data_IF_837273534685
#
_entry.id   IF_837273534685
#
_cell.length_a   1.000
_cell.length_b   1.000
_cell.length_c   1.000
_cell.angle_alpha   90.00
_cell.angle_beta   90.00
_cell.angle_gamma   90.00
#
_symmetry.space_group_name_H-M   'P 1'
#
loop_
_entity.id
_entity.type
_entity.pdbx_description
1 polymer ?
#
# COMPACT_ATOMS: atom_id res chain seq x y z
N UNK A 1 -5.36 27.78 -1.96
CA UNK A 1 -6.23 28.77 -2.90
C UNK A 1 -5.79 28.68 -4.28
N UNK A 2 -3.73 28.98 -4.00
CA UNK A 2 -3.36 28.65 -6.02
C UNK A 2 -4.05 27.72 -6.70
N UNK A 3 -3.66 26.37 -6.06
CA UNK A 3 -4.00 25.34 -6.70
C UNK A 3 -5.51 24.99 -7.09
N UNK A 4 -6.64 25.54 -6.25
CA UNK A 4 -7.93 25.17 -6.82
C UNK A 4 -7.76 26.19 -7.80
N UNK A 5 -7.45 27.48 -7.61
CA UNK A 5 -8.13 28.69 -8.57
C UNK A 5 -7.49 27.90 -10.10
N UNK A 6 -6.38 27.10 -10.02
CA UNK A 6 -6.05 26.19 -11.16
C UNK A 6 -6.94 24.51 -11.77
N UNK A 7 -7.13 24.15 -10.62
CA UNK A 7 -7.63 22.87 -11.32
C UNK A 7 -9.21 22.88 -11.34
N UNK A 8 -9.88 23.69 -10.80
CA UNK A 8 -11.42 23.89 -10.47
C UNK A 8 -11.32 24.49 -12.55
N UNK A 9 -11.15 25.29 -12.72
CA UNK A 9 -11.25 25.58 -14.39
C UNK A 9 -11.15 24.54 -15.32
N UNK A 10 -9.58 23.86 -15.00
CA UNK A 10 -9.34 22.54 -15.77
C UNK A 10 -10.10 21.51 -15.88
N UNK A 11 -10.84 21.03 -14.74
CA UNK A 11 -11.50 20.20 -14.56
C UNK A 11 -12.99 20.77 -15.57
N UNK A 12 -13.24 22.23 -15.49
CA UNK A 12 -14.33 22.50 -15.84
C UNK A 12 -14.53 22.03 -17.58
N UNK A 13 -13.34 22.21 -17.55
CA UNK A 13 -13.26 23.02 -18.98
C UNK A 13 -12.77 21.08 -19.50
N UNK A 14 -11.66 19.67 -18.91
CA UNK A 14 -12.11 18.28 -19.26
C UNK A 14 -12.93 18.16 -19.04
N UNK A 15 -14.06 18.46 -17.95
CA UNK A 15 -15.53 17.16 -17.90
C UNK A 15 -16.48 17.37 -18.83
N UNK A 16 -15.89 18.09 -19.65
CA UNK A 16 -17.23 19.15 -20.54
C UNK A 16 -17.75 17.91 -21.86
N UNK A 17 -16.75 16.95 -22.03
CA UNK A 17 -16.49 15.86 -22.81
C UNK A 17 -18.10 14.84 -22.32
N UNK A 18 -18.98 14.36 -23.00
CA UNK A 18 -19.80 13.44 -22.47
C UNK A 18 -19.10 12.34 -21.86
N UNK A 19 -19.44 11.68 -20.51
CA UNK A 19 -18.94 10.29 -19.90
C UNK A 19 -18.95 9.29 -21.24
N UNK A 20 -18.68 8.48 -21.49
CA UNK A 20 -18.78 6.87 -22.15
C UNK A 20 -20.12 5.94 -20.99
N UNK A 21 -20.84 5.83 -21.70
CA UNK A 21 -21.81 4.78 -20.84
C UNK A 21 -21.23 3.99 -20.17
N UNK A 22 -21.65 3.60 -19.14
CA UNK A 22 -20.76 2.52 -18.21
C UNK A 22 -20.31 1.05 -18.88
N UNK A 23 -19.73 0.45 -19.11
CA UNK A 23 -19.27 -0.97 -19.57
C UNK A 23 -20.74 -1.71 -18.91
N UNK A 24 -21.03 -2.56 -20.11
CA UNK A 24 -22.24 -3.57 -19.61
C UNK A 24 -21.99 -3.96 -18.42
N UNK A 25 -22.71 -4.25 -17.15
CA UNK A 25 -22.47 -5.13 -16.47
C UNK A 25 -22.38 -6.59 -16.88
N UNK A 26 -21.61 -7.41 -16.94
CA UNK A 26 -22.22 -8.86 -17.22
C UNK A 26 -23.40 -9.20 -16.47
N UNK A 27 -24.52 -9.76 -16.69
CA UNK A 27 -26.02 -9.99 -16.13
C UNK A 27 -25.47 -11.24 -15.22
N UNK A 28 -24.67 -11.58 -14.91
CA UNK A 28 -24.51 -12.44 -14.29
C UNK A 28 -24.21 -12.07 -12.42
N UNK A 29 -25.41 -11.83 -11.95
CA UNK A 29 -25.30 -11.02 -10.64
C UNK A 29 -24.12 -12.44 -9.97
N UNK A 30 -23.56 -12.54 -9.45
CA UNK A 30 -22.85 -12.93 -8.37
C UNK A 30 -23.17 -12.85 -7.44
N UNK A 31 -23.34 -14.09 -6.83
CA UNK A 31 -24.14 -13.94 -5.75
C UNK A 31 -23.57 -13.30 -4.38
N UNK A 32 -23.87 -12.53 -3.27
CA UNK A 32 -23.13 -12.20 -2.21
C UNK A 32 -22.74 -12.80 -1.75
N UNK A 33 -22.34 -14.25 -1.51
CA UNK A 33 -21.92 -15.08 -1.25
C UNK A 33 -20.83 -15.43 -0.90
N UNK A 34 -20.33 -14.98 -2.45
CA UNK A 34 -18.92 -15.15 -3.30
C UNK A 34 -18.24 -13.91 -2.86
N UNK A 35 -18.84 -12.77 -2.64
CA UNK A 35 -17.95 -11.67 -1.88
C UNK A 35 -17.39 -12.33 -0.33
N UNK A 36 -18.62 -12.22 -0.04
CA UNK A 36 -18.33 -12.71 1.49
C UNK A 36 -17.14 -13.98 1.77
N UNK A 37 -17.10 -14.56 0.99
CA UNK A 37 -16.26 -15.53 0.68
C UNK A 37 -15.00 -15.36 0.47
N UNK A 38 -14.78 -14.37 -0.35
CA UNK A 38 -13.33 -13.73 -0.15
C UNK A 38 -12.87 -12.87 0.23
N UNK A 39 -14.40 -12.16 0.91
CA UNK A 39 -13.93 -11.41 2.35
C UNK A 39 -13.53 -11.78 3.70
N UNK A 40 -13.75 -13.00 3.66
CA UNK A 40 -13.37 -13.67 5.06
C UNK A 40 -12.13 -14.57 3.98
N UNK A 41 -11.80 -14.69 3.19
CA UNK A 41 -10.66 -15.85 2.72
C UNK A 41 -9.42 -14.97 3.87
N UNK A 42 -8.61 -16.55 4.03
CA UNK A 42 -7.13 -15.84 5.14
C UNK A 42 -6.33 -15.19 3.80
N UNK A 43 -6.29 -15.40 2.83
CA UNK A 43 -5.54 -14.65 1.67
C UNK A 43 -5.47 -12.97 1.70
N UNK A 44 -6.84 -12.69 1.62
CA UNK A 44 -7.38 -11.85 1.90
C UNK A 44 -7.36 -10.83 3.32
N UNK A 45 -7.40 -11.51 4.26
CA UNK A 45 -7.43 -10.69 5.48
C UNK A 45 -6.24 -10.77 5.82
N UNK A 46 -4.98 -11.93 5.28
CA UNK A 46 -3.48 -11.60 5.71
C UNK A 46 -3.37 -10.29 5.05
N UNK A 47 -3.80 -9.99 3.72
CA UNK A 47 -3.26 -8.89 2.77
C UNK A 47 -3.60 -7.57 3.67
N UNK A 48 -4.83 -7.64 4.05
CA UNK A 48 -5.24 -6.61 4.61
C UNK A 48 -4.72 -5.99 6.09
N UNK A 49 -4.39 -6.96 6.42
CA UNK A 49 -3.02 -7.14 7.51
C UNK A 49 -1.88 -6.09 7.45
N UNK A 50 -1.41 -7.07 6.01
CA UNK A 50 0.06 -6.32 5.70
C UNK A 50 -0.94 -4.95 5.61
N UNK A 51 -1.44 -4.57 4.50
CA UNK A 51 -1.74 -3.43 4.19
C UNK A 51 -1.58 -2.25 5.56
N UNK A 52 -2.52 -2.90 6.77
CA UNK A 52 -2.36 -2.01 7.86
C UNK A 52 -1.42 -1.66 8.75
N UNK A 53 -0.31 -2.80 8.99
CA UNK A 53 0.86 -2.75 9.63
C UNK A 53 1.60 -2.05 8.32
N UNK A 54 1.92 -1.89 7.00
CA UNK A 54 2.17 -1.14 6.17
C UNK A 54 1.88 0.41 6.00
N UNK A 55 1.29 0.49 6.13
CA UNK A 55 -0.05 1.59 6.72
C UNK A 55 0.39 2.62 7.41
N UNK A 56 0.47 1.92 8.78
CA UNK A 56 0.65 2.56 10.00
C UNK A 56 1.97 3.07 10.39
N UNK A 57 3.11 1.77 9.57
CA UNK A 57 4.82 2.18 9.50
C UNK A 57 4.92 3.41 8.36
N UNK A 58 4.15 3.55 7.19
CA UNK A 58 4.24 4.48 6.25
C UNK A 58 4.00 6.09 6.95
N UNK A 59 2.73 6.31 7.35
CA UNK A 59 2.53 7.32 7.81
C UNK A 59 3.05 7.84 9.15
N UNK A 60 3.50 6.93 10.05
CA UNK A 60 4.46 7.25 11.47
C UNK A 60 5.45 7.91 10.66
N UNK A 61 6.24 7.36 9.77
CA UNK A 61 7.40 7.55 8.72
C UNK A 61 7.30 9.10 8.36
N UNK A 62 6.41 9.36 7.83
CA UNK A 62 6.03 10.84 7.51
C UNK A 62 5.82 11.64 8.21
N UNK A 63 5.15 11.77 9.29
CA UNK A 63 4.99 12.62 10.14
C UNK A 63 6.48 12.34 11.24
N UNK A 64 6.72 11.67 11.02
CA UNK A 64 8.47 11.07 12.13
C UNK A 64 9.65 11.80 11.81
N UNK A 65 9.53 12.04 10.44
CA UNK A 65 10.53 12.35 9.36
C UNK A 65 11.53 13.37 9.80
N UNK A 66 10.83 15.10 10.00
CA UNK A 66 10.59 16.27 10.29
C UNK A 66 11.59 15.79 11.58
N UNK A 67 10.93 15.42 13.14
CA UNK A 67 11.41 15.34 13.77
C UNK A 67 12.70 14.62 13.82
N UNK A 68 12.78 13.36 13.31
CA UNK A 68 14.02 12.48 12.90
C UNK A 68 15.11 13.26 12.73
N UNK A 69 15.31 14.13 11.58
CA UNK A 69 16.11 15.38 10.86
C UNK A 69 16.77 16.11 11.86
N UNK A 70 15.67 16.73 12.52
CA UNK A 70 16.28 17.58 13.67
C UNK A 70 16.52 17.10 14.72
N UNK A 71 16.85 15.81 15.32
CA UNK A 71 17.40 15.15 15.82
C UNK A 71 18.96 14.66 15.66
N UNK A 72 18.83 14.69 14.10
CA UNK A 72 20.45 14.06 13.46
C UNK A 72 21.36 16.00 13.20
N UNK A 73 20.65 17.18 13.55
CA UNK A 73 21.13 18.13 13.66
C UNK A 73 20.66 19.11 11.98
N UNK A 74 19.88 18.73 11.65
CA UNK A 74 19.26 19.39 10.42
C UNK A 74 18.23 20.40 10.75
N UNK A 75 18.54 21.34 10.52
CA UNK A 75 17.77 22.90 10.63
C UNK A 75 16.27 22.63 10.20
N UNK A 76 15.27 23.01 11.31
CA UNK A 76 13.69 22.37 10.73
C UNK A 76 13.62 23.32 8.84
N UNK A 77 14.03 23.95 8.42
CA UNK A 77 13.78 24.26 7.17
C UNK A 77 14.32 22.90 6.24
N UNK A 78 15.67 22.54 6.34
CA UNK A 78 16.07 21.25 5.78
C UNK A 78 15.12 20.38 6.23
N UNK A 79 14.83 20.08 7.52
CA UNK A 79 13.73 18.82 7.41
C UNK A 79 12.39 18.98 6.50
N UNK A 80 12.06 20.10 6.55
CA UNK A 80 10.87 20.23 5.60
C UNK A 80 10.96 20.29 4.32
N UNK A 81 12.13 20.98 3.58
CA UNK A 81 12.50 20.40 2.16
C UNK A 81 13.11 19.01 2.22
N UNK A 82 13.56 18.41 2.67
CA UNK A 82 13.55 16.60 2.71
C UNK A 82 12.22 15.85 2.68
N UNK A 83 11.02 16.89 3.64
CA UNK A 83 9.86 16.19 3.33
C UNK A 83 9.34 16.50 2.05
N UNK A 84 9.24 17.46 2.16
CA UNK A 84 8.95 17.96 0.47
C UNK A 84 9.55 17.20 -1.09
N UNK A 85 10.77 17.12 -1.05
CA UNK A 85 11.45 16.33 -1.84
C UNK A 85 11.19 14.86 -1.77
N UNK A 86 10.71 13.82 -0.34
CA UNK A 86 9.99 12.91 -0.58
C UNK A 86 9.00 12.43 -0.98
N UNK A 87 8.00 13.88 -1.28
CA UNK A 87 6.88 13.85 -1.91
C UNK A 87 6.84 13.71 -3.68
N UNK A 88 8.04 14.86 -3.52
CA UNK A 88 8.80 14.43 -5.13
C UNK A 88 8.69 13.56 -5.71
N UNK A 89 9.46 12.68 -4.76
CA UNK A 89 9.89 10.87 -5.13
C UNK A 89 9.13 10.33 -4.56
N UNK A 90 8.16 10.81 -4.06
CA UNK A 90 6.44 9.54 -4.28
C UNK A 90 6.22 9.95 -6.01
N UNK A 91 6.15 10.74 -6.15
CA UNK A 91 5.83 10.88 -8.03
C UNK A 91 6.17 10.57 -8.50
N UNK A 92 7.68 10.57 -8.34
CA UNK A 92 8.55 10.00 -9.49
C UNK A 92 8.17 8.27 -9.23
N UNK A 93 8.02 7.30 -7.81
CA UNK A 93 7.60 6.05 -7.85
C UNK A 93 7.13 5.59 -8.53
N UNK A 94 5.40 6.36 -8.88
CA UNK A 94 4.51 6.38 -9.70
C UNK A 94 4.74 6.49 -10.46
N UNK A 95 5.41 6.92 -11.39
CA UNK A 95 6.01 6.75 -13.11
C UNK A 95 6.42 5.48 -12.85
N UNK A 96 7.52 4.92 -12.47
CA UNK A 96 8.44 3.67 -12.28
C UNK A 96 6.95 2.45 -12.21
N UNK A 97 6.18 2.85 -11.60
CA UNK A 97 4.72 1.31 -11.10
C UNK A 97 4.66 0.48 -12.80
N UNK A 98 3.94 0.91 -13.60
CA UNK A 98 3.90 0.35 -14.45
C UNK A 98 4.90 -0.34 -15.09
N UNK A 99 6.33 -0.40 -15.32
CA UNK A 99 7.51 -0.75 -15.24
C UNK A 99 7.46 -2.14 -14.24
N UNK A 100 7.54 -1.66 -12.67
CA UNK A 100 7.57 -2.84 -12.20
C UNK A 100 6.77 -3.94 -12.37
N UNK A 101 5.14 -3.13 -12.79
CA UNK A 101 3.84 -4.55 -12.62
C UNK A 101 4.46 -5.30 -13.85
N UNK A 102 4.57 -5.02 -14.88
CA UNK A 102 5.09 -5.71 -16.12
C UNK A 102 6.47 -6.68 -15.80
N UNK A 103 7.30 -6.22 -15.01
CA UNK A 103 8.23 -7.63 -14.63
C UNK A 103 8.24 -8.59 -13.35
N UNK A 104 6.84 -7.93 -12.57
CA UNK A 104 6.76 -8.82 -11.45
C UNK A 104 4.94 -9.35 -11.63
N UNK A 105 4.79 -10.52 -10.42
CA UNK A 105 3.77 -10.96 -10.33
C UNK A 105 2.95 -9.95 -8.89
N UNK A 106 1.78 -9.76 -9.19
CA UNK A 106 0.56 -9.08 -8.27
C UNK A 106 1.61 -9.03 -6.44
N UNK A 107 1.63 -10.64 -6.56
CA UNK A 107 2.35 -11.33 -4.85
C UNK A 107 3.55 -10.63 -4.87
N UNK A 108 4.32 -10.78 -6.11
CA UNK A 108 6.20 -10.50 -5.69
C UNK A 108 6.29 -9.09 -5.67
N UNK A 109 5.42 -8.14 -6.36
CA UNK A 109 4.95 -6.88 -6.44
C UNK A 109 4.81 -5.97 -4.71
N UNK A 110 3.87 -6.99 -4.29
CA UNK A 110 3.33 -6.77 -2.94
C UNK A 110 4.40 -6.77 -2.01
N UNK A 111 5.34 -7.63 -1.82
CA UNK A 111 6.19 -7.99 -0.90
C UNK A 111 7.65 -7.70 -1.04
N UNK A 112 8.34 -7.21 -2.58
CA UNK A 112 9.21 -6.41 -2.39
C UNK A 112 8.83 -4.53 -2.54
N UNK A 113 7.74 -4.17 -2.49
CA UNK A 113 7.38 -3.05 -2.14
C UNK A 113 7.03 -2.41 -0.48
N UNK A 114 6.31 -3.64 0.02
CA UNK A 114 6.40 -3.44 1.13
C UNK A 114 7.94 -3.56 2.30
N UNK A 115 8.80 -4.89 1.88
CA UNK A 115 10.27 -5.06 2.35
C UNK A 115 11.04 -3.21 2.25
N UNK A 116 10.83 -3.07 0.70
CA UNK A 116 11.65 -1.79 0.54
C UNK A 116 10.85 -0.93 1.49
N UNK A 117 9.97 -0.42 1.64
CA UNK A 117 9.30 0.40 2.64
C UNK A 117 9.77 0.43 3.99
N UNK A 118 10.21 -1.43 4.58
CA UNK A 118 11.25 -1.28 5.97
C UNK A 118 12.47 -1.13 5.74
N UNK A 119 12.96 -1.33 4.44
CA UNK A 119 14.64 -1.00 4.61
C UNK A 119 15.00 -0.01 4.20
N UNK A 120 13.85 0.60 3.09
CA UNK A 120 14.22 2.42 3.45
C UNK A 120 13.94 3.18 4.56
N UNK A 121 12.68 3.22 5.56
CA UNK A 121 13.24 3.21 6.98
C UNK A 121 13.71 2.97 7.80
N UNK A 122 14.54 1.79 8.12
CA UNK A 122 15.79 1.38 8.82
C UNK A 122 16.84 2.09 8.42
N UNK A 123 17.22 2.34 6.78
CA UNK A 123 18.34 3.22 6.70
C UNK A 123 18.29 4.46 7.25
N UNK A 124 16.76 5.27 6.93
CA UNK A 124 16.46 6.31 8.14
C UNK A 124 16.79 6.75 9.27
N UNK A 125 16.43 5.21 9.77
CA UNK A 125 16.72 5.17 11.84
C UNK A 125 18.20 4.88 11.79
N UNK A 126 18.99 4.74 11.21
CA UNK A 126 20.09 4.18 11.61
C UNK A 126 21.33 4.65 10.89
N UNK A 127 21.07 5.58 10.17
CA UNK A 127 21.93 6.68 9.39
C UNK A 127 22.23 7.64 10.16
N UNK A 128 23.61 7.99 10.79
CA UNK A 128 23.38 9.39 11.80
C UNK A 128 23.60 10.34 11.20
N UNK A 129 23.91 10.66 9.48
CA UNK A 129 24.61 11.59 8.81
C UNK A 129 25.12 11.56 7.83
N UNK A 130 25.46 11.73 6.76
CA UNK A 130 25.50 13.51 6.37
C UNK A 130 24.26 13.88 6.04
N UNK A 131 23.53 14.74 6.52
CA UNK A 131 22.51 15.60 6.21
C UNK A 131 21.66 15.44 4.83
N UNK A 132 22.50 15.48 3.92
CA UNK A 132 22.27 15.12 2.60
C UNK A 132 22.11 13.44 2.06
N UNK A 133 22.71 12.80 2.78
CA UNK A 133 21.98 11.26 2.44
C UNK A 133 21.05 11.29 3.47
N UNK A 134 20.72 11.97 4.33
CA UNK A 134 19.22 11.71 5.11
C UNK A 134 17.92 11.90 4.12
N UNK A 135 18.44 13.19 3.24
CA UNK A 135 17.62 13.57 2.21
C UNK A 135 17.44 12.50 0.93
N UNK A 136 18.35 12.17 0.87
CA UNK A 136 18.40 10.63 -0.43
C UNK A 136 17.70 10.24 0.10
N UNK A 137 17.79 9.24 1.46
CA UNK A 137 16.94 8.40 2.04
C UNK A 137 15.38 8.53 1.81
N UNK A 138 15.10 10.01 2.32
CA UNK A 138 14.53 10.44 2.47
C UNK A 138 13.40 10.44 0.76
N UNK A 139 13.85 10.73 -0.22
CA UNK A 139 13.44 10.60 -1.43
C UNK A 139 13.22 9.14 -1.55
N UNK A 140 13.82 8.34 -1.54
CA UNK A 140 14.19 6.65 -1.68
C UNK A 140 12.97 6.49 -1.23
N UNK A 141 12.99 6.61 -0.15
CA UNK A 141 11.62 5.73 0.66
C UNK A 141 10.25 7.03 0.31
N UNK A 142 10.33 7.82 -0.49
CA UNK A 142 8.88 8.77 -1.33
C UNK A 142 9.04 7.66 -2.21
N UNK A 143 9.92 7.50 -3.12
CA UNK A 143 9.49 6.64 -4.06
C UNK A 143 8.92 5.37 -3.62
N UNK A 144 9.47 4.50 -2.52
CA UNK A 144 8.76 4.00 -2.71
C UNK A 144 7.46 3.73 -2.13
N UNK A 145 6.88 4.91 -1.04
CA UNK A 145 5.90 4.86 -0.94
C UNK A 145 4.85 5.46 -2.04
N UNK A 146 5.46 6.21 -3.13
CA UNK A 146 4.48 6.24 -4.23
C UNK A 146 4.03 4.81 -5.20
N UNK A 147 4.80 4.14 -4.87
CA UNK A 147 4.60 2.88 -5.58
C UNK A 147 3.29 2.00 -4.60
N UNK A 148 3.57 1.76 -3.31
CA UNK A 148 2.83 1.19 -2.50
C UNK A 148 1.08 2.03 -2.46
N UNK A 149 1.15 3.35 -2.80
CA UNK A 149 -0.41 3.58 -3.18
C UNK A 149 -1.33 3.11 -4.13
N UNK A 150 -0.43 2.51 -5.29
CA UNK A 150 -1.12 2.28 -6.98
C UNK A 150 -1.04 0.26 -6.20
N UNK A 151 -0.05 0.35 -5.62
CA UNK A 151 -0.51 -1.68 -5.08
C UNK A 151 -1.56 -1.52 -4.12
N UNK A 152 -1.82 -0.34 -3.30
CA UNK A 152 -3.39 -0.34 -2.81
C UNK A 152 -4.27 -0.67 -3.79
N UNK A 153 -4.27 0.79 -4.71
CA UNK A 153 -5.79 0.34 -5.57
C UNK A 153 -5.48 -0.66 -6.18
N UNK A 154 -4.62 -1.42 -7.35
CA UNK A 154 -4.75 -2.36 -8.00
C UNK A 154 -4.14 -3.87 -7.02
N UNK A 155 -4.40 -3.80 -5.68
CA UNK A 155 -4.57 -4.97 -4.98
C UNK A 155 -5.64 -6.01 -5.52
N UNK A 156 -6.70 -5.67 -5.63
CA UNK A 156 -8.32 -6.44 -5.46
C UNK A 156 -8.43 -6.97 -7.20
N UNK A 157 -8.51 -6.09 -7.92
CA UNK A 157 -8.44 -6.41 -9.17
C UNK A 157 -7.11 -7.43 -9.41
N UNK A 158 -5.99 -7.06 -9.29
CA UNK A 158 -4.73 -7.76 -9.83
C UNK A 158 -4.94 -9.14 -9.31
N UNK A 159 -5.93 -9.69 -8.32
CA UNK A 159 -5.88 -10.98 -7.39
C UNK A 159 -7.37 -12.00 -7.61
N UNK A 160 -8.12 -10.55 -7.40
CA UNK A 160 -9.74 -11.37 -7.07
C UNK A 160 -10.70 -10.71 -8.51
N UNK A 161 -9.83 -9.82 -9.21
CA UNK A 161 -10.79 -9.33 -10.81
C UNK A 161 -12.00 -8.44 -10.07
N UNK A 162 -12.57 -7.80 -11.29
CA UNK A 162 -13.44 -6.26 -11.08
C UNK A 162 -14.92 -6.58 -10.95
N UNK A 163 -15.08 -7.36 -10.49
CA UNK A 163 -16.75 -7.97 -10.16
C UNK A 163 -17.32 -7.60 -8.77
N UNK A 164 -16.13 -7.66 -7.70
CA UNK A 164 -16.48 -7.08 -6.46
C UNK A 164 -16.01 -5.73 -6.04
N UNK A 165 -14.94 -5.00 -7.26
CA UNK A 165 -13.80 -4.12 -6.21
C UNK A 165 -14.18 -3.08 -5.46
N UNK A 166 -15.36 -2.89 -6.06
CA UNK A 166 -15.66 -1.41 -4.95
C UNK A 166 -15.90 -2.59 -3.44
N UNK A 167 -16.66 -3.12 -3.15
CA UNK A 167 -16.76 -3.25 -1.77
C UNK A 167 -15.75 -4.12 -1.15
N UNK A 168 -14.81 -4.46 -2.11
CA UNK A 168 -13.83 -5.60 -1.32
C UNK A 168 -12.23 -4.38 -1.66
N UNK A 169 -12.12 -3.58 -2.03
CA UNK A 169 -11.32 -2.57 -2.17
C UNK A 169 -11.40 -1.89 -0.63
N UNK A 170 -12.53 -1.34 -0.61
CA UNK A 170 -13.31 -0.32 0.57
C UNK A 170 -13.04 -1.55 2.06
N UNK A 171 -13.17 -3.07 1.90
CA UNK A 171 -12.33 -3.64 2.69
C UNK A 171 -11.48 -4.16 3.14
N UNK A 172 -10.37 -4.51 2.16
CA UNK A 172 -8.98 -3.69 2.46
C UNK A 172 -8.23 -2.58 3.14
N UNK A 173 -9.31 -1.83 2.28
CA UNK A 173 -8.80 -0.37 3.10
C UNK A 173 -8.74 0.23 4.02
N UNK A 174 -10.46 -0.42 4.51
CA UNK A 174 -10.44 -0.07 6.22
C UNK A 174 -9.44 -0.07 7.23
N UNK A 175 -8.92 -1.27 7.35
CA UNK A 175 -7.89 -1.32 8.17
C UNK A 175 -6.39 -0.58 8.25
N UNK A 176 -6.56 -0.04 7.03
CA UNK A 176 -5.41 0.69 6.66
C UNK A 176 -5.51 2.17 6.77
N UNK A 177 -6.61 2.50 6.55
CA UNK A 177 -7.19 3.91 6.64
C UNK A 177 -7.07 4.47 8.45
N UNK A 178 -7.49 3.03 9.19
CA UNK A 178 -7.52 3.25 10.69
C UNK A 178 -6.09 3.16 11.08
N UNK A 179 -5.47 2.63 10.78
CA UNK A 179 -3.95 3.06 11.23
C UNK A 179 -3.16 3.77 10.78
N UNK A 180 -3.32 4.27 9.73
CA UNK A 180 -2.96 5.78 9.24
C UNK A 180 -3.46 6.70 9.89
N UNK A 181 -4.78 6.82 10.60
CA UNK A 181 -5.43 8.08 11.48
C UNK A 181 -4.69 8.52 12.48
N UNK A 182 -4.57 6.84 13.21
CA UNK A 182 -4.04 7.08 14.47
C UNK A 182 -2.05 6.71 14.80
N UNK A 183 -1.55 6.66 13.67
CA UNK A 183 -0.37 6.69 13.61
C UNK A 183 0.16 8.02 13.69
N UNK A 184 0.51 9.26 13.63
CA UNK A 184 0.53 10.19 13.95
C UNK A 184 0.57 10.56 15.53
N UNK A 185 -0.28 9.97 16.45
CA UNK A 185 -0.36 10.12 17.63
C UNK A 185 0.47 9.03 18.26
N UNK A 186 0.37 7.42 17.99
CA UNK A 186 1.03 6.30 18.27
C UNK A 186 2.59 6.48 17.83
N UNK A 187 2.68 6.99 16.61
CA UNK A 187 4.18 7.25 16.35
C UNK A 187 4.74 8.24 17.12
N UNK A 188 4.06 9.43 17.79
CA UNK A 188 5.05 10.61 18.78
C UNK A 188 5.27 9.63 20.15
N UNK A 189 4.05 8.93 20.45
CA UNK A 189 4.00 8.50 21.92
C UNK A 189 4.93 7.29 21.88
N UNK A 190 5.15 6.51 21.07
CA UNK A 190 6.29 5.41 20.81
C UNK A 190 7.52 6.25 20.61
N UNK A 191 7.66 7.36 19.96
CA UNK A 191 9.14 7.64 20.13
C UNK A 191 9.59 8.13 21.55
N UNK A 192 8.76 8.76 22.62
CA UNK A 192 8.99 9.20 23.65
C UNK A 192 9.37 8.21 24.75
N UNK A 193 8.83 6.78 24.35
CA UNK A 193 9.28 5.77 24.85
C UNK A 193 10.37 5.24 24.75
N UNK A 194 10.77 4.93 23.31
CA UNK A 194 11.36 4.12 22.80
C UNK A 194 12.92 5.26 23.18
N UNK A 195 13.04 6.27 23.79
CA UNK A 195 14.24 7.56 23.39
C UNK A 195 14.57 8.57 22.17
N UNK A 196 13.77 8.49 21.68
CA UNK A 196 13.54 8.96 20.40
C UNK A 196 13.04 8.41 18.71
N UNK A 197 13.34 9.45 17.91
CA UNK A 197 12.48 8.91 16.32
C UNK A 197 13.79 7.93 16.11
N UNK A 198 15.19 7.84 16.21
CA UNK A 198 16.07 6.45 15.11
C UNK A 198 15.61 5.47 15.63
N UNK A 199 15.21 5.05 17.27
CA UNK A 199 14.39 3.80 17.46
C UNK A 199 13.10 3.39 16.92
N UNK A 200 12.25 4.48 17.05
CA UNK A 200 10.91 4.51 16.78
C UNK A 200 11.04 3.86 15.09
N UNK A 201 11.74 4.77 13.82
CA UNK A 201 12.01 3.67 12.94
C UNK A 201 12.91 2.83 12.55
N UNK A 202 13.53 2.27 13.44
CA UNK A 202 13.84 0.73 13.57
C UNK A 202 12.94 -0.15 14.05
N UNK A 203 12.07 -0.02 14.85
CA UNK A 203 10.46 -0.22 15.54
C UNK A 203 9.81 -0.81 14.00
N UNK A 204 9.29 0.59 13.27
CA UNK A 204 8.36 0.57 11.98
C UNK A 204 8.84 -0.28 11.08
N UNK A 205 10.52 -0.10 10.78
CA UNK A 205 11.00 -1.17 9.64
C UNK A 205 10.71 -2.48 10.46
N UNK A 206 10.99 -3.03 11.46
CA UNK A 206 10.46 -4.75 11.65
C UNK A 206 8.53 -4.47 11.30
N UNK A 207 7.99 -4.19 11.50
CA UNK A 207 6.84 -4.12 11.70
C UNK A 207 6.42 -4.05 9.91
N UNK A 208 7.25 -3.16 9.08
CA UNK A 208 7.49 -3.26 7.84
C UNK A 208 7.51 -4.55 7.21
N UNK A 209 8.84 -5.33 7.66
CA UNK A 209 9.29 -6.17 7.09
C UNK A 209 8.09 -7.18 7.58
N UNK A 210 7.38 -7.26 8.87
CA UNK A 210 6.59 -8.31 9.14
C UNK A 210 5.38 -7.86 8.50
N UNK A 211 5.28 -7.41 7.99
CA UNK A 211 3.82 -6.80 6.88
C UNK A 211 4.58 -7.80 5.52
N UNK A 212 5.69 -7.59 4.91
CA UNK A 212 6.02 -8.41 4.14
C UNK A 212 6.05 -9.06 3.98
N UNK A 213 6.11 -10.26 4.86
CA UNK A 213 5.93 -11.38 5.36
C UNK A 213 5.04 -12.26 5.29
N UNK A 214 3.92 -11.15 5.66
CA UNK A 214 2.23 -11.27 6.40
C UNK A 214 1.98 -11.44 4.33
N UNK A 215 2.21 -10.50 3.62
CA UNK A 215 2.01 -10.43 2.66
C UNK A 215 2.43 -11.26 1.97
N UNK A 216 3.35 -12.14 1.66
CA UNK A 216 4.06 -13.36 1.11
C UNK A 216 3.45 -14.95 1.75
N UNK A 217 2.89 -14.18 2.64
CA UNK A 217 1.88 -15.44 3.35
C UNK A 217 0.79 -15.94 2.69
N UNK A 218 -0.07 -14.76 2.07
CA UNK A 218 -0.97 -14.41 2.21
C UNK A 218 -1.17 -15.23 0.26
N UNK A 219 -0.29 -15.17 -0.35
CA UNK A 219 0.28 -15.63 -1.65
C UNK A 219 0.25 -16.54 -1.52
N UNK A 220 0.71 -17.90 -0.53
CA UNK A 220 1.19 -18.96 -0.62
C UNK A 220 -0.28 -19.12 -0.24
N UNK A 221 -1.09 -19.18 0.70
CA UNK A 221 -2.10 -19.45 0.84
C UNK A 221 -3.44 -19.30 -0.19
N UNK A 222 -3.17 -18.42 -1.30
CA UNK A 222 -4.22 -18.32 -2.25
C UNK A 222 -3.39 -19.95 -3.67
N UNK A 223 -2.60 -19.75 -3.41
CA UNK A 223 -1.78 -21.12 -4.39
C UNK A 223 -2.38 -22.29 -4.08
N UNK A 224 -2.69 -22.57 -2.54
CA UNK A 224 -3.05 -24.13 -2.21
C UNK A 224 -4.72 -24.30 -1.94
N UNK A 225 -5.04 -23.15 -1.89
CA UNK A 225 -6.20 -23.27 -2.50
C UNK A 225 -7.05 -23.48 -3.81
N UNK A 226 -6.00 -23.18 -4.59
CA UNK A 226 -6.79 -23.27 -6.70
C UNK A 226 -6.01 -25.06 -6.40
N UNK A 227 -5.12 -25.20 -5.97
CA UNK A 227 -4.68 -26.47 -5.95
C UNK A 227 -5.89 -27.28 -5.45
N UNK A 228 -6.41 -27.55 -4.35
CA UNK A 228 -7.18 -27.76 -3.83
C UNK A 228 -8.19 -28.01 -4.56
N UNK A 229 -9.24 -27.04 -4.91
CA UNK A 229 -10.21 -26.44 -6.30
C UNK A 229 -9.92 -27.67 -7.39
N UNK A 230 -8.75 -28.06 -8.24
CA UNK A 230 -8.56 -28.48 -9.47
C UNK A 230 -8.17 -29.89 -9.32
N UNK A 231 -7.83 -30.46 -7.75
CA UNK A 231 -7.87 -32.09 -7.31
C UNK A 231 -9.43 -32.64 -6.84
N UNK A 232 -10.48 -31.64 -6.65
CA UNK A 232 -12.03 -32.22 -6.77
C UNK A 232 -12.25 -32.87 -8.19
N UNK A 233 -12.58 -34.40 -8.70
CA UNK A 233 -13.25 -34.78 -9.58
C UNK A 233 -14.50 -34.24 -9.90
N UNK A 234 -14.20 -33.42 -11.07
CA UNK A 234 -16.04 -32.81 -11.87
C UNK A 234 -16.99 -34.29 -11.87
N UNK A 235 -17.69 -34.32 -10.84
CA UNK A 235 -18.81 -35.34 -11.61
C UNK A 235 -18.81 -34.85 -12.80
N UNK A 236 -19.57 -36.15 -13.37
CA UNK A 236 -19.75 -35.81 -14.36
C UNK A 236 -21.06 -36.04 -14.68
N UNK A 237 -22.09 -34.97 -15.45
CA UNK A 237 -23.49 -35.40 -15.58
C UNK A 237 -23.87 -36.65 -15.48
N UNK A 238 -24.94 -37.24 -14.65
CA UNK A 238 -25.24 -38.45 -15.29
C UNK A 238 -26.17 -38.38 -16.51
N UNK A 239 -26.09 -39.11 -17.30
CA UNK A 239 -26.61 -39.49 -18.50
C UNK A 239 -28.13 -40.25 -17.89
N UNK A 240 -29.18 -39.30 -18.21
CA UNK A 240 -30.44 -39.50 -17.44
C UNK A 240 -30.95 -40.16 -19.02
N UNK A 241 -30.51 -40.87 -19.96
CA UNK A 241 -31.35 -41.30 -20.67
C UNK A 241 -32.15 -42.46 -20.25
N UNK A 242 -33.69 -42.21 -20.18
CA UNK A 242 -34.76 -43.74 -20.36
C UNK A 242 -36.24 -41.98 -20.93
#
# INVERSE_FOLDING_TARGET
>A
VILALITIPAHALALRAPWPPPPEQPTHATSPDEQDTVARSRPFLLLAAAFALSGFAVYAVVIGLVPLLTERGASTTTAAWALGLGGAGQTLGRTLYARLARHTTAATRAVLLIAAGGVTTLALGQAPGPIPLLVVLAVAAGMVRGNLTLLQATAVTDRWGATHYGTLSGLLAAPATVAAAIAPWAGASLAETLGGYPHLFTVLSVASLAAAVTAAASSVSASRLSLAGKRLPRRRPSDSRT
#
